data_IF_707068347062
#
_entry.id   IF_707068347062
#
_cell.length_a   1.000
_cell.length_b   1.000
_cell.length_c   1.000
_cell.angle_alpha   90.00
_cell.angle_beta   90.00
_cell.angle_gamma   90.00
#
_symmetry.space_group_name_H-M   'P 1'
#
loop_
_entity.id
_entity.type
_entity.pdbx_description
1 polymer ?
#
# COMPACT_ATOMS: atom_id res chain seq x y z
N UNK A 1 -29.81 -8.79 9.66
CA UNK A 1 -28.70 -8.00 9.42
C UNK A 1 -26.77 -8.62 10.71
N UNK A 2 -27.87 -8.01 11.89
CA UNK A 2 -26.59 -8.71 13.30
C UNK A 2 -25.65 -9.99 12.77
N UNK A 3 -26.10 -10.97 11.74
CA UNK A 3 -25.18 -11.73 11.90
C UNK A 3 -24.64 -11.84 10.60
N UNK A 4 -24.79 -10.83 9.65
CA UNK A 4 -24.52 -10.83 8.24
C UNK A 4 -23.50 -9.37 8.48
N UNK A 5 -24.23 -8.43 8.54
CA UNK A 5 -23.33 -7.40 8.42
C UNK A 5 -24.02 -6.30 9.80
N UNK A 6 -23.43 -6.25 11.10
CA UNK A 6 -23.71 -5.01 12.13
C UNK A 6 -23.92 -3.82 11.58
N UNK A 7 -25.08 -3.38 11.70
CA UNK A 7 -25.46 -1.96 11.09
C UNK A 7 -24.84 -0.82 12.15
N UNK A 8 -24.29 -1.22 12.93
CA UNK A 8 -23.64 -0.19 13.84
C UNK A 8 -21.78 -0.19 13.42
N UNK A 9 -21.60 -0.75 11.98
CA UNK A 9 -20.33 -0.48 11.05
C UNK A 9 -20.19 0.62 10.13
N UNK A 10 -22.32 0.90 9.69
CA UNK A 10 -22.12 2.06 8.70
C UNK A 10 -20.95 3.57 8.75
N UNK A 11 -20.66 3.56 7.84
CA UNK A 11 -19.60 4.76 7.80
C UNK A 11 -20.47 5.96 6.93
N UNK A 12 -20.75 6.78 7.23
CA UNK A 12 -20.75 7.94 6.68
C UNK A 12 -19.79 8.33 5.45
N UNK A 13 -20.62 8.34 4.36
CA UNK A 13 -19.93 9.06 3.15
C UNK A 13 -19.95 7.86 1.96
N UNK A 14 -20.00 6.30 2.85
CA UNK A 14 -19.84 5.42 1.67
C UNK A 14 -21.62 5.47 1.09
N UNK A 15 -21.39 4.97 -0.42
CA UNK A 15 -22.20 4.60 -0.87
C UNK A 15 -23.71 3.72 -1.03
N UNK A 16 -25.02 3.96 -0.34
CA UNK A 16 -25.68 3.32 -0.71
C UNK A 16 -27.07 3.74 -1.86
N UNK A 17 -27.71 2.57 -2.00
CA UNK A 17 -29.02 2.78 -3.11
C UNK A 17 -30.17 2.26 -2.48
N UNK A 18 -31.09 2.78 -2.50
CA UNK A 18 -32.67 2.40 -2.17
C UNK A 18 -33.52 2.19 -3.15
N UNK A 19 -33.96 1.02 -3.51
CA UNK A 19 -34.62 0.76 -4.32
C UNK A 19 -36.21 0.83 -3.69
N UNK A 20 -37.36 1.69 -4.66
CA UNK A 20 -39.06 1.47 -4.25
C UNK A 20 -39.22 0.80 -5.14
N UNK A 21 -40.90 -0.12 -5.27
CA UNK A 21 -41.03 -0.25 -6.54
C UNK A 21 -42.80 0.37 -5.67
N UNK A 22 -43.16 1.45 -6.65
CA UNK A 22 -45.00 1.98 -5.90
C UNK A 22 -44.76 2.67 -4.43
N UNK A 23 -43.43 3.13 -4.24
CA UNK A 23 -43.19 3.53 -2.73
C UNK A 23 -43.08 2.54 -1.56
N UNK A 24 -43.39 1.06 -2.20
CA UNK A 24 -42.68 0.07 -1.23
C UNK A 24 -41.30 -0.33 -1.00
N UNK A 25 -40.90 -0.33 -0.04
CA UNK A 25 -39.26 -1.23 -0.20
C UNK A 25 -39.08 -2.43 -0.44
N UNK A 26 -38.33 -2.18 -1.83
CA UNK A 26 -38.05 -3.59 -2.33
C UNK A 26 -36.64 -3.82 -2.18
N UNK A 27 -35.72 -3.15 -2.31
CA UNK A 27 -33.93 -3.60 -2.08
C UNK A 27 -33.47 -2.49 -1.15
N UNK A 28 -32.27 -2.56 -0.35
CA UNK A 28 -31.46 -1.81 0.61
C UNK A 28 -29.90 -1.95 -0.27
N UNK A 29 -29.18 -1.26 -1.27
CA UNK A 29 -27.59 -1.98 -1.04
C UNK A 29 -26.73 -0.38 -0.51
N UNK A 30 -25.69 -1.09 0.22
CA UNK A 30 -24.88 -0.49 0.98
C UNK A 30 -23.44 -1.24 0.85
N UNK A 31 -22.58 -0.32 -0.10
CA UNK A 31 -21.20 -0.74 -0.24
C UNK A 31 -20.45 -0.86 0.74
N UNK A 32 -20.05 -1.62 1.39
CA UNK A 32 -19.34 -1.81 2.57
C UNK A 32 -17.59 -1.51 2.57
N UNK A 33 -16.76 -1.70 1.19
CA UNK A 33 -15.73 -1.19 0.63
C UNK A 33 -16.20 -1.17 -0.85
N UNK A 34 -14.79 -1.27 -1.58
CA UNK A 34 -14.29 -1.32 -3.11
C UNK A 34 -15.21 -3.23 -3.86
N UNK A 35 -14.91 -4.12 -2.87
CA UNK A 35 -15.33 -4.97 -3.69
C UNK A 35 -16.53 -6.04 -2.94
N UNK A 36 -17.24 -5.30 -1.76
CA UNK A 36 -18.16 -5.93 -1.38
C UNK A 36 -19.52 -5.00 -0.59
N UNK A 37 -20.84 -5.60 -0.76
CA UNK A 37 -22.00 -4.87 -0.58
C UNK A 37 -22.85 -5.73 0.08
N UNK A 38 -23.36 -4.97 0.80
CA UNK A 38 -24.37 -5.80 1.98
C UNK A 38 -25.81 -4.78 1.06
N UNK A 39 -26.50 -6.34 0.64
CA UNK A 39 -27.64 -6.14 0.19
C UNK A 39 -29.58 -6.61 1.35
N UNK A 40 -30.19 -5.75 0.96
CA UNK A 40 -31.34 -6.18 1.72
C UNK A 40 -32.28 -6.11 0.70
N UNK A 41 -33.10 -7.30 0.97
CA UNK A 41 -34.27 -7.12 -0.31
C UNK A 41 -35.08 -7.98 0.69
N UNK A 42 -36.57 -7.26 0.21
CA UNK A 42 -38.21 -8.20 0.71
C UNK A 42 -38.03 -9.06 -0.54
N UNK A 43 -38.09 -10.11 0.34
CA UNK A 43 -38.80 -11.30 -0.44
C UNK A 43 -39.95 -11.62 0.35
N UNK A 44 -41.32 -12.05 -0.35
CA UNK A 44 -42.60 -11.85 0.33
C UNK A 44 -42.68 -10.58 1.60
N UNK A 45 -42.96 -11.22 2.77
CA UNK A 45 -43.26 -10.92 3.97
C UNK A 45 -41.59 -10.85 4.79
N UNK A 46 -40.29 -11.42 4.58
CA UNK A 46 -39.57 -11.54 5.20
C UNK A 46 -37.97 -10.65 4.49
N UNK A 47 -37.50 -10.28 5.11
CA UNK A 47 -36.22 -9.56 4.88
C UNK A 47 -34.97 -10.13 4.65
N UNK A 48 -34.41 -10.71 3.28
CA UNK A 48 -32.89 -11.20 3.29
C UNK A 48 -32.03 -10.65 3.29
N UNK A 49 -31.08 -10.82 4.03
CA UNK A 49 -29.38 -9.79 4.23
C UNK A 49 -28.53 -11.10 3.74
N UNK A 50 -28.25 -10.24 2.47
CA UNK A 50 -27.22 -10.88 2.19
C UNK A 50 -26.06 -9.88 2.16
N UNK A 51 -24.36 -10.62 2.04
CA UNK A 51 -23.25 -9.78 1.68
C UNK A 51 -23.14 -10.40 0.43
N UNK A 52 -22.51 -10.07 -0.84
CA UNK A 52 -22.23 -9.77 -2.03
C UNK A 52 -20.99 -9.03 -2.38
N UNK A 53 -19.80 -9.76 -3.39
CA UNK A 53 -19.43 -8.84 -4.08
C UNK A 53 -20.07 -8.45 -5.09
N UNK A 54 -19.61 -6.49 -5.33
CA UNK A 54 -19.93 -5.88 -6.16
C UNK A 54 -20.02 -6.28 -7.79
N UNK A 55 -20.45 -6.30 -8.33
CA UNK A 55 -20.36 -6.90 -10.21
C UNK A 55 -19.80 -5.88 -10.63
N UNK A 56 -18.85 -5.88 -10.92
CA UNK A 56 -18.04 -4.79 -11.59
C UNK A 56 -17.53 -5.65 -13.06
N UNK A 57 -17.78 -4.87 -14.50
CA UNK A 57 -17.08 -5.23 -15.69
C UNK A 57 -15.81 -4.51 -15.22
N UNK A 58 -14.83 -5.48 -16.19
CA UNK A 58 -13.69 -4.79 -15.59
C UNK A 58 -12.69 -4.88 -17.48
N UNK A 59 -11.96 -3.38 -17.63
CA UNK A 59 -11.24 -3.54 -18.68
C UNK A 59 -9.77 -3.21 -18.55
N UNK A 60 -8.77 -4.25 -19.35
CA UNK A 60 -7.21 -3.82 -19.31
C UNK A 60 -6.64 -2.89 -20.14
N UNK A 61 -6.42 -1.92 -19.57
CA UNK A 61 -5.73 -0.51 -20.02
C UNK A 61 -4.80 -0.11 -19.99
N UNK A 62 -3.63 0.11 -20.99
CA UNK A 62 -2.47 0.20 -20.76
C UNK A 62 -2.40 2.18 -20.38
N UNK A 63 -1.74 2.16 -19.46
CA UNK A 63 -1.38 3.47 -18.86
C UNK A 63 0.35 3.95 -18.87
N UNK A 64 0.60 4.97 -19.34
CA UNK A 64 2.26 5.05 -19.53
C UNK A 64 1.91 6.46 -19.61
N UNK A 65 3.24 7.44 -18.89
CA UNK A 65 3.53 8.45 -19.01
C UNK A 65 5.21 9.05 -18.62
N UNK A 66 5.38 10.16 -18.97
CA UNK A 66 6.38 10.71 -18.43
C UNK A 66 6.69 11.24 -17.50
N UNK A 67 7.61 11.54 -16.80
CA UNK A 67 7.94 12.64 -15.11
C UNK A 67 7.97 13.35 -15.63
N UNK A 68 7.57 14.63 -15.42
CA UNK A 68 8.33 16.42 -15.28
C UNK A 68 8.20 17.03 -14.32
N UNK A 69 7.66 17.10 -13.00
CA UNK A 69 7.61 16.91 -11.81
C UNK A 69 7.30 16.13 -10.60
N UNK A 70 6.54 15.47 -10.92
CA UNK A 70 5.93 14.11 -9.95
C UNK A 70 5.18 12.47 -10.70
N UNK A 71 5.03 12.03 -9.96
CA UNK A 71 4.22 10.98 -10.35
C UNK A 71 2.91 10.95 -10.74
N UNK A 72 2.30 11.77 -9.47
CA UNK A 72 1.01 12.22 -8.99
C UNK A 72 0.47 13.23 -10.66
N UNK A 73 1.60 14.13 -10.97
CA UNK A 73 1.29 15.17 -12.15
C UNK A 73 1.25 14.41 -13.29
N UNK A 74 2.37 13.59 -13.96
CA UNK A 74 2.39 12.16 -14.83
C UNK A 74 1.23 11.38 -15.07
N UNK A 75 0.55 10.88 -14.11
CA UNK A 75 -0.39 9.76 -13.87
C UNK A 75 -1.92 10.68 -14.24
N UNK A 76 -1.98 11.95 -13.41
CA UNK A 76 -3.18 12.49 -14.24
C UNK A 76 -3.05 13.46 -14.93
N UNK A 77 -2.05 13.69 -15.63
CA UNK A 77 -1.85 13.98 -17.33
C UNK A 77 -2.45 13.22 -17.82
N UNK A 78 -2.41 11.76 -17.63
CA UNK A 78 -3.05 10.98 -18.79
C UNK A 78 -4.66 11.06 -18.76
N UNK A 79 -5.28 11.72 -18.14
CA UNK A 79 -7.01 11.62 -17.57
C UNK A 79 -6.76 10.36 -16.86
N UNK A 80 -6.48 9.78 -15.96
CA UNK A 80 -6.18 8.31 -15.10
C UNK A 80 -6.32 9.66 -13.47
N UNK A 81 -6.70 9.28 -12.34
CA UNK A 81 -6.79 9.30 -11.61
C UNK A 81 -5.80 9.20 -10.33
N UNK A 82 -5.55 10.01 -9.56
CA UNK A 82 -4.48 9.99 -8.09
C UNK A 82 -4.18 8.36 -7.68
N UNK A 83 -5.15 8.12 -7.46
CA UNK A 83 -5.12 6.97 -6.70
C UNK A 83 -4.37 5.53 -7.62
N UNK A 84 -4.36 5.87 -9.47
CA UNK A 84 -3.49 4.98 -9.46
C UNK A 84 -1.70 5.25 -9.50
N UNK A 85 -1.70 6.76 -9.27
CA UNK A 85 -0.35 6.94 -8.94
C UNK A 85 0.06 6.36 -7.29
N UNK A 86 -0.70 6.36 -6.44
CA UNK A 86 -0.52 5.77 -4.88
C UNK A 86 -0.36 4.43 -5.41
N UNK A 87 -1.31 3.40 -6.31
CA UNK A 87 -1.03 2.09 -6.17
C UNK A 87 0.09 1.86 -7.19
N UNK A 88 0.89 2.55 -7.77
CA UNK A 88 2.36 2.52 -8.59
C UNK A 88 3.17 2.58 -7.49
N UNK A 89 3.13 3.95 -7.06
CA UNK A 89 4.18 3.79 -6.21
C UNK A 89 4.27 3.18 -5.01
N UNK A 90 2.80 2.26 -4.64
CA UNK A 90 3.13 1.16 -3.57
C UNK A 90 3.90 -0.22 -3.90
N UNK A 91 3.85 -0.54 -5.02
CA UNK A 91 4.14 -1.35 -6.17
C UNK A 91 5.63 -1.24 -6.49
N UNK A 92 6.40 -0.17 -6.64
CA UNK A 92 7.54 0.22 -6.25
C UNK A 92 8.10 1.13 -4.89
N UNK A 93 7.68 0.81 -3.97
CA UNK A 93 8.22 1.73 -2.37
C UNK A 93 9.33 0.63 -1.81
N UNK A 94 9.68 -0.38 -2.41
CA UNK A 94 10.61 -1.17 -1.85
C UNK A 94 11.98 -0.63 -2.56
N UNK A 95 12.12 -0.09 -3.97
CA UNK A 95 13.11 0.05 -4.56
C UNK A 95 13.34 1.13 -4.81
N UNK A 96 12.38 2.41 -5.48
CA UNK A 96 12.17 3.80 -5.34
C UNK A 96 11.86 4.20 -4.37
N UNK A 97 12.38 5.23 -3.65
CA UNK A 97 11.26 6.57 -2.91
C UNK A 97 11.16 7.70 -3.41
N UNK A 98 9.55 7.50 -3.81
CA UNK A 98 8.95 8.33 -4.86
C UNK A 98 9.11 10.31 -3.93
N UNK A 99 9.59 10.14 -2.98
CA UNK A 99 9.90 11.78 -2.57
C UNK A 99 11.30 12.04 -2.91
N UNK A 100 12.34 11.55 -3.04
CA UNK A 100 13.48 11.55 -2.47
C UNK A 100 14.29 11.13 -4.23
N UNK A 101 14.11 9.88 -5.04
CA UNK A 101 14.65 9.72 -6.14
C UNK A 101 13.77 9.78 -7.33
N UNK A 102 13.01 10.50 -7.41
CA UNK A 102 12.08 10.77 -8.71
C UNK A 102 12.82 12.31 -9.01
N UNK A 103 13.09 12.16 -10.92
CA UNK A 103 13.55 12.70 -11.51
C UNK A 103 12.73 13.13 -12.81
N UNK A 104 12.89 14.21 -13.29
CA UNK A 104 12.29 14.83 -14.78
C UNK A 104 13.42 13.95 -15.68
N UNK A 105 12.20 13.26 -16.81
CA UNK A 105 12.78 12.37 -17.58
C UNK A 105 12.28 10.49 -17.48
N UNK A 106 12.50 10.66 -16.00
CA UNK A 106 11.67 9.13 -15.60
C UNK A 106 10.55 8.85 -15.76
N UNK A 107 10.19 7.81 -16.67
CA UNK A 107 8.70 7.23 -16.75
C UNK A 107 8.28 5.94 -16.13
N UNK A 108 6.88 5.92 -16.61
CA UNK A 108 5.93 4.34 -16.39
C UNK A 108 5.37 4.39 -17.09
N UNK A 109 4.62 2.71 -17.23
CA UNK A 109 3.99 2.32 -18.01
C UNK A 109 3.29 0.83 -17.16
N UNK A 110 2.32 1.12 -17.31
CA UNK A 110 1.21 0.32 -16.37
C UNK A 110 0.02 -0.85 -17.44
N UNK A 111 -0.36 -2.39 -17.72
CA UNK A 111 -1.40 -2.96 -17.52
C UNK A 111 -2.22 -2.48 -16.42
N UNK A 112 -3.28 -1.57 -15.93
CA UNK A 112 -4.59 -1.56 -15.14
C UNK A 112 -6.09 -2.01 -15.79
N UNK A 113 -6.35 -2.62 -14.59
CA UNK A 113 -7.92 -3.36 -14.57
C UNK A 113 -8.58 -2.14 -14.28
N UNK A 114 -9.54 -1.58 -15.20
CA UNK A 114 -10.71 -0.33 -15.12
C UNK A 114 -11.40 -0.97 -14.89
N UNK A 115 -12.12 -0.87 -13.65
CA UNK A 115 -13.50 -1.38 -13.14
C UNK A 115 -14.95 -0.67 -13.35
N UNK A 116 -15.91 -0.75 -14.24
CA UNK A 116 -17.04 -0.11 -14.18
C UNK A 116 -18.10 -1.38 -13.08
N UNK A 117 -19.36 -0.45 -13.14
CA UNK A 117 -20.39 -0.49 -12.68
C UNK A 117 -21.46 0.12 -13.48
N UNK A 118 -22.39 -0.83 -13.62
CA UNK A 118 -23.69 -0.70 -14.48
C UNK A 118 -23.19 0.74 -16.14
N UNK A 119 -22.20 0.42 -16.59
CA UNK A 119 -21.61 0.92 -17.53
C UNK A 119 -20.93 2.51 -16.68
N UNK A 120 -20.66 3.01 -15.40
CA UNK A 120 -20.10 4.04 -14.92
C UNK A 120 -18.77 3.37 -14.56
N UNK A 121 -17.75 4.30 -14.63
CA UNK A 121 -16.44 4.22 -14.32
C UNK A 121 -16.52 3.99 -12.86
N UNK A 122 -15.98 3.01 -12.17
CA UNK A 122 -15.70 2.80 -10.73
C UNK A 122 -14.47 2.59 -10.07
N UNK A 123 -13.55 2.83 -10.58
CA UNK A 123 -11.86 3.14 -9.95
C UNK A 123 -11.29 2.25 -10.67
N UNK A 124 -10.41 1.58 -10.39
CA UNK A 124 -9.03 0.78 -10.47
C UNK A 124 -9.28 -0.76 -9.89
N UNK A 125 -9.09 -1.60 -10.90
CA UNK A 125 -9.09 -3.17 -9.76
C UNK A 125 -7.30 -3.28 -10.01
N UNK A 126 -6.57 -4.13 -10.38
CA UNK A 126 -5.39 -4.63 -10.35
C UNK A 126 -4.49 -4.17 -11.22
N UNK A 127 -3.17 -3.94 -10.74
CA UNK A 127 -2.38 -3.55 -11.73
C UNK A 127 -1.63 -5.08 -12.01
N UNK A 128 -1.77 -5.13 -13.49
CA UNK A 128 -1.57 -6.66 -14.16
C UNK A 128 -0.02 -6.55 -14.18
N UNK A 129 0.28 -5.82 -14.83
CA UNK A 129 1.81 -5.53 -15.02
C UNK A 129 2.46 -3.74 -14.77
N UNK A 130 3.42 -3.49 -14.20
CA UNK A 130 4.21 -2.21 -13.99
C UNK A 130 5.95 -2.04 -14.62
N UNK A 131 5.57 -1.12 -15.10
CA UNK A 131 7.06 -0.65 -15.55
C UNK A 131 7.63 0.70 -15.06
N UNK A 132 8.72 0.80 -14.30
CA UNK A 132 8.96 2.38 -13.94
C UNK A 132 11.02 2.57 -13.99
N UNK A 133 10.73 3.67 -14.78
CA UNK A 133 12.09 3.86 -15.62
C UNK A 133 12.51 4.94 -14.55
N UNK A 134 13.47 4.88 -13.46
CA UNK A 134 14.16 5.93 -12.77
C UNK A 134 16.00 5.89 -12.74
N UNK A 135 16.23 6.89 -12.69
CA UNK A 135 17.51 7.66 -13.31
C UNK A 135 18.03 6.64 -14.18
N UNK A 136 17.45 6.14 -15.36
CA UNK A 136 17.80 5.16 -16.47
C UNK A 136 17.72 3.81 -16.03
N UNK A 137 17.67 3.11 -14.60
CA UNK A 137 17.12 1.61 -14.03
C UNK A 137 15.92 1.51 -14.49
N UNK A 138 15.32 0.54 -15.00
CA UNK A 138 14.23 -0.19 -15.14
C UNK A 138 13.75 -1.03 -14.23
N UNK A 139 12.58 -0.82 -13.54
CA UNK A 139 12.01 -1.50 -12.89
C UNK A 139 11.13 -2.07 -12.83
N UNK A 140 10.28 -3.40 -13.03
CA UNK A 140 9.66 -4.26 -13.73
C UNK A 140 8.93 -4.80 -12.17
N UNK A 141 7.22 -4.96 -12.79
CA UNK A 141 6.82 -5.47 -11.58
C UNK A 141 5.50 -6.65 -12.53
N UNK A 142 5.39 -7.83 -11.86
CA UNK A 142 4.15 -9.03 -12.41
C UNK A 142 3.18 -9.04 -11.48
N UNK A 143 2.47 -9.01 -11.65
CA UNK A 143 1.13 -9.29 -10.53
C UNK A 143 1.13 -10.87 -10.52
N UNK A 144 1.63 -12.09 -9.46
CA UNK A 144 1.16 -13.32 -9.85
C UNK A 144 0.90 -13.54 -8.32
N UNK A 145 -0.06 -14.88 -8.78
CA UNK A 145 -0.36 -15.69 -7.32
C UNK A 145 0.38 -17.16 -7.44
N UNK A 146 1.45 -17.14 -6.22
CA UNK A 146 2.17 -18.53 -6.44
C UNK A 146 1.18 -19.20 -5.64
N UNK A 147 0.94 -20.20 -6.65
CA UNK A 147 0.02 -21.88 -5.87
C UNK A 147 -1.16 -20.85 -4.69
N UNK A 148 -1.29 -21.80 -3.58
CA UNK A 148 -2.26 -20.81 -2.25
C UNK A 148 -1.77 -19.63 -2.04
N UNK A 149 -0.74 -19.12 -2.54
CA UNK A 149 -0.74 -17.64 -1.53
C UNK A 149 -1.28 -16.84 -2.34
N UNK A 150 -1.58 -15.40 -1.57
CA UNK A 150 -1.99 -13.89 -2.02
C UNK A 150 -1.58 -13.80 -2.96
N UNK A 151 -2.09 -13.27 -4.36
CA UNK A 151 -1.07 -12.57 -5.53
C UNK A 151 -0.51 -11.13 -4.52
N UNK A 152 1.06 -11.27 -4.93
CA UNK A 152 2.19 -10.53 -4.56
C UNK A 152 2.92 -10.41 -6.47
N UNK A 153 3.90 -9.04 -6.45
CA UNK A 153 4.27 -8.52 -7.28
C UNK A 153 6.08 -9.14 -7.63
N UNK A 154 6.05 -9.54 -8.18
CA UNK A 154 7.76 -10.32 -8.75
C UNK A 154 8.05 -9.39 -10.15
N UNK A 155 9.45 -9.62 -10.13
CA UNK A 155 10.28 -8.89 -11.23
C UNK A 155 10.52 -10.27 -12.01
N UNK A 156 11.02 -9.87 -13.33
CA UNK A 156 11.21 -10.58 -13.98
C UNK A 156 11.82 -11.84 -14.08
N UNK A 157 12.91 -12.36 -12.83
CA UNK A 157 13.86 -13.01 -12.42
C UNK A 157 12.79 -13.63 -11.33
N UNK A 158 11.16 -13.65 -11.40
CA UNK A 158 10.50 -14.03 -9.85
C UNK A 158 10.96 -14.11 -8.56
N UNK A 159 12.18 -12.89 -8.21
CA UNK A 159 12.23 -12.06 -7.19
C UNK A 159 11.02 -11.28 -6.68
N UNK A 160 10.47 -11.60 -5.53
CA UNK A 160 9.44 -10.94 -4.91
C UNK A 160 9.92 -9.33 -4.83
N UNK A 161 9.48 -8.26 -5.44
CA UNK A 161 8.96 -6.87 -5.35
C UNK A 161 9.12 -6.37 -4.03
N UNK A 162 8.31 -7.63 -3.06
CA UNK A 162 8.29 -7.20 -1.37
C UNK A 162 9.56 -7.35 -0.98
N UNK A 163 10.31 -6.50 -0.40
CA UNK A 163 11.19 -6.62 0.33
C UNK A 163 10.76 -6.31 1.80
N UNK A 164 11.65 -7.22 3.02
CA UNK A 164 11.28 -7.86 4.08
C UNK A 164 11.50 -6.01 5.02
N UNK A 165 11.76 -4.89 4.31
CA UNK A 165 11.65 -3.55 4.94
C UNK A 165 11.10 -2.52 3.93
N UNK A 166 10.59 -1.60 4.35
CA UNK A 166 10.08 -0.63 3.27
C UNK A 166 11.58 0.85 3.38
N UNK A 167 11.89 1.43 1.93
CA UNK A 167 12.51 2.64 2.29
C UNK A 167 12.41 3.65 3.14
N UNK A 168 10.94 3.98 3.65
CA UNK A 168 10.53 4.92 4.25
C UNK A 168 9.26 4.67 5.17
N UNK A 169 9.37 4.86 6.58
CA UNK A 169 8.05 4.50 7.82
C UNK A 169 7.14 5.70 7.29
N UNK A 170 7.08 6.66 6.31
CA UNK A 170 6.25 7.97 5.61
C UNK A 170 6.04 7.59 3.97
N UNK A 171 4.58 7.73 3.75
CA UNK A 171 4.50 7.64 2.38
C UNK A 171 4.84 8.81 1.96
N UNK A 172 5.04 10.29 2.63
CA UNK A 172 5.10 11.66 1.79
C UNK A 172 5.57 12.39 2.94
N UNK A 173 7.16 12.82 3.04
CA UNK A 173 7.62 13.28 4.13
C UNK A 173 9.10 13.65 3.67
N UNK A 174 9.57 14.96 4.07
CA UNK A 174 11.01 15.61 3.67
C UNK A 174 12.00 15.18 4.75
N UNK A 175 12.84 14.64 4.53
CA UNK A 175 14.70 14.27 5.57
C UNK A 175 14.15 15.72 5.65
N UNK A 176 14.60 16.04 6.81
CA UNK A 176 15.04 17.52 7.60
C UNK A 176 16.57 17.13 8.44
N UNK A 177 16.75 15.73 8.56
CA UNK A 177 18.43 15.51 9.18
C UNK A 177 18.20 13.43 8.63
N UNK A 178 19.71 13.97 8.07
CA UNK A 178 20.49 12.19 7.76
C UNK A 178 20.83 11.50 8.74
N UNK A 179 21.01 10.23 8.72
CA UNK A 179 21.97 9.77 9.33
C UNK A 179 23.83 9.98 9.78
N UNK A 180 23.99 10.36 10.99
CA UNK A 180 25.37 10.74 11.33
C UNK A 180 25.88 10.49 12.46
N UNK A 181 27.19 9.97 12.39
CA UNK A 181 27.84 10.21 13.77
C UNK A 181 28.12 10.63 14.53
N UNK A 182 28.52 12.21 13.97
CA UNK A 182 28.67 13.59 14.01
C UNK A 182 27.29 14.94 14.39
N UNK A 183 27.01 15.40 15.03
CA UNK A 183 26.59 16.88 14.22
C UNK A 183 26.00 17.55 15.54
N UNK A 184 26.09 18.95 15.59
CA UNK A 184 26.22 19.78 16.64
C UNK A 184 24.51 20.06 16.76
N UNK A 185 23.42 19.92 18.08
CA UNK A 185 22.61 19.43 18.26
C UNK A 185 21.44 19.96 18.70
N UNK A 186 20.49 20.53 18.33
CA UNK A 186 19.79 22.02 17.75
C UNK A 186 19.36 22.22 19.60
N UNK A 187 19.12 21.30 19.88
CA UNK A 187 18.67 21.87 21.76
C UNK A 187 19.55 22.12 22.64
N UNK A 188 20.41 21.01 22.76
CA UNK A 188 21.15 20.98 23.98
C UNK A 188 22.38 21.55 23.41
N UNK A 189 22.66 21.88 22.33
CA UNK A 189 24.07 22.88 21.76
C UNK A 189 25.71 22.03 22.32
N UNK A 190 25.14 20.61 21.99
CA UNK A 190 26.35 20.02 21.98
C UNK A 190 26.66 18.66 20.82
N UNK A 191 28.10 18.85 20.47
CA UNK A 191 28.07 17.39 19.50
C UNK A 191 27.85 15.88 19.97
N UNK A 192 27.11 15.64 19.06
CA UNK A 192 26.22 14.45 19.46
C UNK A 192 26.34 13.67 18.49
N UNK A 193 25.98 12.39 18.21
CA UNK A 193 25.80 11.26 17.42
C UNK A 193 24.11 11.77 16.99
N UNK A 194 23.84 11.24 15.52
CA UNK A 194 22.71 10.98 15.56
C UNK A 194 22.19 10.00 14.91
N UNK A 195 22.57 8.79 15.19
CA UNK A 195 22.07 7.50 14.31
C UNK A 195 20.47 7.50 13.78
N UNK A 196 20.30 8.39 13.42
CA UNK A 196 18.59 8.34 12.90
C UNK A 196 18.81 8.97 11.46
N UNK A 197 17.65 8.97 11.07
CA UNK A 197 16.61 10.13 9.91
C UNK A 197 15.58 10.33 10.29
N UNK A 198 15.32 11.89 10.05
CA UNK A 198 14.74 12.99 10.70
C UNK A 198 13.41 13.26 9.38
N UNK A 199 12.36 12.87 9.82
CA UNK A 199 11.18 12.63 8.52
C UNK A 199 10.64 13.94 8.90
N UNK A 200 10.76 14.52 8.14
CA UNK A 200 9.74 16.16 8.92
C UNK A 200 8.53 15.88 8.04
N UNK A 201 7.20 15.99 8.47
CA UNK A 201 5.60 15.91 7.78
C UNK A 201 4.67 16.51 9.16
N UNK A 202 3.62 16.86 8.30
CA UNK A 202 2.18 17.22 8.96
C UNK A 202 2.17 16.19 10.24
N UNK A 203 1.63 17.23 11.76
CA UNK A 203 1.12 16.50 12.54
C UNK A 203 0.59 15.61 12.34
N UNK A 204 0.26 14.01 13.22
CA UNK A 204 -0.68 13.17 12.48
C UNK A 204 -0.88 12.49 11.36
N UNK A 205 0.02 12.84 10.40
CA UNK A 205 0.92 12.12 9.44
C UNK A 205 0.86 10.83 9.94
N UNK A 206 0.18 8.64 9.07
CA UNK A 206 0.35 8.05 9.69
C UNK A 206 1.84 7.46 9.04
N UNK A 207 2.18 6.78 10.46
CA UNK A 207 3.31 6.25 10.49
C UNK A 207 3.38 4.47 10.27
N UNK A 208 3.95 4.21 9.07
CA UNK A 208 3.94 2.73 8.85
C UNK A 208 4.71 1.91 9.38
N UNK A 209 5.04 0.56 10.31
CA UNK A 209 5.88 -0.10 10.36
C UNK A 209 6.59 -0.62 9.01
N UNK A 210 7.89 -0.82 8.92
CA UNK A 210 8.69 -0.92 7.77
C UNK A 210 9.01 -2.17 7.01
N UNK A 211 8.72 -2.75 7.95
CA UNK A 211 8.43 -4.34 8.04
C UNK A 211 7.63 -5.19 9.13
N UNK A 212 7.65 -6.42 8.52
CA UNK A 212 6.77 -7.45 9.53
C UNK A 212 7.66 -7.65 10.89
N UNK A 213 6.93 -7.83 11.92
CA UNK A 213 7.50 -7.73 13.22
C UNK A 213 6.03 -7.92 14.60
N UNK A 214 7.13 -7.64 15.30
CA UNK A 214 6.31 -7.66 16.97
C UNK A 214 6.97 -6.53 18.19
N UNK A 215 5.99 -5.55 18.20
CA UNK A 215 6.11 -4.41 18.96
C UNK A 215 6.76 -4.99 20.37
N UNK A 216 8.12 -4.87 20.76
CA UNK A 216 8.56 -5.10 21.91
C UNK A 216 9.18 -3.91 22.88
N UNK A 217 8.80 -2.86 22.12
CA UNK A 217 8.14 -1.96 23.52
C UNK A 217 7.52 -0.77 22.99
N UNK A 218 6.28 -0.08 23.97
CA UNK A 218 5.86 0.95 23.51
C UNK A 218 5.86 1.59 24.62
N UNK A 219 5.87 2.68 24.54
CA UNK A 219 5.81 3.92 25.93
C UNK A 219 6.03 5.54 25.69
N UNK A 220 6.28 6.03 26.25
CA UNK A 220 7.24 7.49 26.46
C UNK A 220 8.30 7.58 27.43
N UNK A 221 9.57 8.55 27.00
CA UNK A 221 10.30 8.59 27.57
C UNK A 221 10.69 10.16 27.27
N UNK A 222 11.40 10.94 28.27
CA UNK A 222 12.01 12.35 27.85
C UNK A 222 12.23 12.81 26.84
N UNK A 223 13.09 11.69 26.12
CA UNK A 223 13.83 11.89 25.11
C UNK A 223 13.00 11.41 23.95
N UNK A 224 13.13 10.24 23.78
CA UNK A 224 12.06 9.81 22.37
C UNK A 224 10.76 10.16 22.65
N UNK A 225 10.15 10.81 23.45
CA UNK A 225 8.41 11.23 23.35
C UNK A 225 8.07 9.89 23.33
N UNK A 226 6.67 10.04 22.73
CA UNK A 226 5.92 8.64 22.55
C UNK A 226 6.44 7.82 21.33
N UNK A 227 6.96 6.50 21.87
CA UNK A 227 8.05 5.90 20.97
C UNK A 227 6.90 4.11 20.78
N UNK A 228 7.41 3.58 19.58
CA UNK A 228 7.47 2.41 19.11
C UNK A 228 8.55 1.13 19.25
N UNK A 229 9.00 0.36 19.46
CA UNK A 229 10.02 -0.38 19.05
C UNK A 229 9.62 -1.80 18.56
N UNK A 230 9.96 -2.34 17.22
CA UNK A 230 9.43 -3.45 16.69
C UNK A 230 11.00 -4.15 16.50
N UNK A 231 11.00 -5.48 16.80
CA UNK A 231 11.72 -6.54 16.33
C UNK A 231 10.94 -6.98 14.94
N UNK A 232 11.72 -7.16 13.82
CA UNK A 232 11.47 -7.72 13.00
C UNK A 232 11.90 -9.43 12.66
N UNK A 233 13.43 -9.33 12.93
CA UNK A 233 13.77 -10.76 13.23
C UNK A 233 14.76 -11.15 13.90
N UNK A 234 16.02 -11.56 14.06
CA UNK A 234 16.93 -12.32 15.28
C UNK A 234 17.76 -11.21 15.09
N UNK A 235 17.79 -9.85 13.69
CA UNK A 235 18.88 -9.19 13.54
C UNK A 235 18.81 -7.65 13.73
N UNK A 236 16.83 -7.35 13.09
CA UNK A 236 16.77 -6.08 12.94
C UNK A 236 16.06 -5.85 14.13
N UNK A 237 16.20 -4.29 14.39
CA UNK A 237 14.86 -3.48 14.98
C UNK A 237 14.77 -2.29 14.71
N UNK A 238 13.66 -1.66 14.51
CA UNK A 238 13.62 -0.14 14.33
C UNK A 238 12.75 0.62 15.55
N UNK A 239 12.87 1.83 15.27
CA UNK A 239 12.33 2.59 16.16
C UNK A 239 11.77 3.81 15.68
N UNK A 240 10.57 4.02 16.44
CA UNK A 240 9.53 5.29 15.64
C UNK A 240 9.58 5.71 17.11
N UNK A 241 10.06 7.69 16.23
CA UNK A 241 10.16 8.08 17.80
C UNK A 241 9.04 9.68 17.67
N UNK A 242 8.63 10.23 18.57
CA UNK A 242 8.45 11.41 18.57
C UNK A 242 7.13 11.92 18.19
N UNK A 243 6.61 10.68 18.04
CA UNK A 243 4.90 10.40 17.78
C UNK A 243 3.42 11.43 18.29
N UNK A 244 2.61 11.62 17.93
CA UNK A 244 1.30 12.77 18.63
C UNK A 244 0.56 10.98 19.24
N UNK A 245 0.82 9.86 18.76
CA UNK A 245 0.12 9.01 19.55
C UNK A 245 0.19 7.49 18.71
N UNK A 246 -0.27 6.32 19.43
CA UNK A 246 -0.61 5.42 18.31
C UNK A 246 -1.56 4.56 17.44
N UNK A 247 -1.65 3.85 16.93
CA UNK A 247 -2.67 3.56 16.28
C UNK A 247 -4.07 2.92 17.11
N UNK A 248 -4.58 2.31 16.47
CA UNK A 248 -5.96 1.38 17.75
C UNK A 248 -4.98 -0.10 17.17
N UNK A 249 -4.92 -1.01 18.77
CA UNK A 249 -4.59 -2.21 18.89
C UNK A 249 -2.98 -2.09 19.04
N UNK A 250 -2.00 -0.63 18.45
CA UNK A 250 -0.77 -0.91 19.06
C UNK A 250 -0.62 -1.37 20.33
N UNK A 251 0.20 -2.77 20.76
CA UNK A 251 0.33 -2.97 22.07
C UNK A 251 1.42 -3.77 21.96
N UNK A 252 2.32 -3.53 22.96
CA UNK A 252 3.28 -4.76 23.29
C UNK A 252 2.94 -5.94 23.31
N UNK A 253 4.05 -7.17 22.56
CA UNK A 253 3.79 -8.21 21.98
C UNK A 253 2.83 -8.58 20.97
N UNK A 254 2.27 -7.47 20.54
CA UNK A 254 1.60 -7.77 19.54
C UNK A 254 2.39 -8.00 17.83
N UNK A 255 2.10 -8.44 17.26
CA UNK A 255 2.04 -8.76 15.59
C UNK A 255 2.08 -7.25 14.75
N UNK A 256 2.79 -7.31 13.88
CA UNK A 256 2.21 -5.87 13.29
C UNK A 256 3.03 -6.31 11.76
N UNK A 257 1.90 -6.04 10.32
CA UNK A 257 2.58 -6.04 9.05
C UNK A 257 3.65 -5.06 8.77
N UNK A 258 4.03 -5.23 7.65
CA UNK A 258 4.59 -3.98 6.80
C UNK A 258 3.70 -3.19 6.49
N UNK A 259 4.26 -2.09 6.62
CA UNK A 259 3.08 -1.30 5.55
C UNK A 259 1.71 -0.43 6.74
N UNK A 260 1.43 -1.73 8.06
CA UNK A 260 0.66 -1.02 8.93
C UNK A 260 0.72 -0.19 9.69
N UNK A 261 0.16 1.45 9.77
CA UNK A 261 0.22 1.93 10.32
C UNK A 261 -0.04 2.05 11.89
N UNK A 262 1.44 2.11 12.42
CA UNK A 262 1.76 1.68 13.75
C UNK A 262 0.87 3.06 15.04
N UNK A 263 1.11 4.17 14.55
CA UNK A 263 0.87 5.79 15.42
C UNK A 263 1.09 6.98 14.06
N UNK A 264 0.95 8.50 14.53
CA UNK A 264 0.76 8.98 14.13
C UNK A 264 1.94 10.24 14.23
N UNK A 265 2.57 10.98 13.61
CA UNK A 265 3.54 12.08 13.87
C UNK A 265 3.33 13.38 14.58
N UNK A 266 4.30 13.18 15.25
CA UNK A 266 3.84 14.28 16.64
C UNK A 266 5.14 15.28 16.81
N UNK A 267 5.10 15.98 18.22
CA UNK A 267 6.41 16.80 18.23
C UNK A 267 6.53 15.84 19.90
N UNK A 268 6.43 14.87 20.39
CA UNK A 268 6.48 14.90 21.83
C UNK A 268 7.88 14.59 22.13
N UNK A 269 8.02 14.69 23.39
CA UNK A 269 9.95 14.85 24.05
C UNK A 269 10.56 15.59 23.49
N UNK A 270 11.73 15.04 23.29
CA UNK A 270 12.82 16.05 22.62
C UNK A 270 12.56 16.40 21.15
N UNK A 271 11.80 17.20 20.96
CA UNK A 271 11.47 17.75 19.17
C UNK A 271 11.51 19.36 19.44
N UNK A 272 11.90 19.51 18.25
CA UNK A 272 11.64 20.68 18.01
C UNK A 272 11.04 21.47 16.85
N UNK A 273 9.80 20.49 16.52
CA UNK A 273 8.90 20.28 15.29
C UNK A 273 8.17 19.58 15.28
N UNK A 274 6.95 18.96 14.38
CA UNK A 274 6.36 17.99 14.00
C UNK A 274 7.77 17.24 12.80
N UNK A 275 7.86 16.00 13.47
CA UNK A 275 8.36 14.95 12.67
C UNK A 275 8.84 13.59 13.39
N UNK A 276 9.29 12.75 12.18
CA UNK A 276 9.27 11.58 12.49
C UNK A 276 11.03 11.12 12.94
N UNK A 277 11.75 10.96 14.07
CA UNK A 277 13.08 9.89 14.24
C UNK A 277 12.95 8.65 14.25
N UNK A 278 13.31 7.93 12.81
CA UNK A 278 13.36 6.52 12.93
C UNK A 278 15.01 6.54 12.43
N UNK A 279 14.27 5.09 13.57
CA UNK A 279 16.34 4.69 14.01
C UNK A 279 16.07 3.06 13.53
N UNK A 280 17.17 2.68 12.64
CA UNK A 280 17.68 1.13 12.38
C UNK A 280 18.74 0.81 13.29
N UNK A 281 18.12 -0.75 13.81
CA UNK A 281 19.64 -1.71 14.40
C UNK A 281 19.52 -2.80 13.65
N UNK A 282 21.20 -2.68 13.46
CA UNK A 282 21.24 -4.87 12.89
C UNK A 282 22.11 -5.34 14.13
N UNK A 283 22.02 -6.25 14.51
CA UNK A 283 22.84 -6.90 15.66
C UNK A 283 23.06 -6.13 16.85
N UNK A 284 21.87 -5.34 17.41
CA UNK A 284 22.26 -3.99 18.51
C UNK A 284 23.10 -2.71 17.94
N UNK A 285 23.89 -2.83 16.81
CA UNK A 285 24.49 -1.73 15.84
C UNK A 285 23.39 -0.72 15.61
N UNK A 286 23.65 0.89 15.46
CA UNK A 286 22.55 1.32 14.94
C UNK A 286 23.33 1.47 13.10
N UNK A 287 22.30 1.25 12.26
CA UNK A 287 22.64 1.04 11.12
C UNK A 287 21.92 2.28 10.24
N UNK A 288 22.44 2.82 8.86
CA UNK A 288 21.80 4.02 8.27
C UNK A 288 20.56 3.23 7.12
N UNK A 289 19.24 3.40 7.89
CA UNK A 289 18.42 3.02 6.85
C UNK A 289 18.10 3.04 5.33
N UNK A 290 18.76 4.07 5.14
CA UNK A 290 18.70 4.24 3.57
C UNK A 290 19.83 3.62 2.81
N UNK A 291 20.78 2.90 3.58
CA UNK A 291 21.92 2.17 2.84
C UNK A 291 21.51 0.50 3.10
N UNK A 292 20.59 -0.26 4.02
CA UNK A 292 20.29 -1.31 4.21
C UNK A 292 19.78 -1.78 2.94
N UNK A 293 20.08 -3.03 2.36
CA UNK A 293 19.36 -3.61 1.19
C UNK A 293 18.62 -4.67 2.40
N UNK A 294 17.29 -4.73 1.76
CA UNK A 294 16.49 -5.44 2.33
C UNK A 294 16.37 -6.56 1.38
N UNK A 295 16.47 -7.85 1.80
CA UNK A 295 16.37 -8.98 1.33
C UNK A 295 14.80 -8.83 0.26
N UNK A 296 14.59 -9.60 -1.05
CA UNK A 296 13.42 -9.90 -0.86
C UNK A 296 12.63 -11.06 -0.23
N UNK A 297 11.18 -10.72 -0.04
CA UNK A 297 11.05 -11.70 0.70
C UNK A 297 10.76 -13.26 -0.23
N UNK A 298 9.54 -14.13 0.04
CA UNK A 298 10.13 -15.18 -0.90
C UNK A 298 9.76 -15.22 -2.31
N UNK A 299 10.60 -15.24 -3.12
CA UNK A 299 10.86 -15.78 -4.78
C UNK A 299 8.99 -16.39 -4.93
N UNK A 300 9.02 -16.54 -6.68
CA UNK A 300 8.04 -17.50 -6.70
C UNK A 300 8.86 -19.09 -6.82
N UNK A 301 7.54 -19.73 -6.28
CA UNK A 301 8.02 -21.52 -5.98
C UNK A 301 9.13 -21.77 -7.32
N UNK A 302 9.99 -22.80 -7.28
CA UNK A 302 10.64 -23.44 -8.22
C UNK A 302 9.76 -24.67 -8.66
N UNK A 303 8.82 -25.26 -8.50
CA UNK A 303 7.81 -25.21 -9.37
C UNK A 303 6.79 -24.48 -9.98
N UNK A 304 6.59 -23.23 -9.71
CA UNK A 304 5.30 -22.22 -10.53
C UNK A 304 6.30 -21.49 -11.44
N UNK A 305 7.84 -21.75 -11.71
CA UNK A 305 8.50 -20.30 -12.15
C UNK A 305 8.38 -20.61 -13.27
N UNK A 306 7.82 -21.76 -14.19
CA UNK A 306 7.80 -21.85 -15.76
C UNK A 306 6.60 -21.23 -16.08
N UNK A 307 5.44 -21.18 -15.69
CA UNK A 307 4.22 -20.60 -15.25
C UNK A 307 4.11 -19.20 -15.07
N UNK A 308 4.76 -18.82 -14.01
CA UNK A 308 5.06 -17.22 -14.17
C UNK A 308 5.70 -17.01 -14.84
N UNK A 309 6.70 -17.58 -15.63
CA UNK A 309 7.85 -16.83 -17.22
C UNK A 309 7.07 -16.43 -17.91
N UNK A 310 6.16 -17.56 -18.50
CA UNK A 310 5.19 -17.42 -19.17
C UNK A 310 4.30 -16.12 -19.47
N UNK A 311 3.35 -16.24 -17.77
CA UNK A 311 2.60 -14.75 -18.01
C UNK A 311 3.45 -13.50 -17.90
N UNK A 312 4.91 -13.75 -17.36
CA UNK A 312 5.48 -12.13 -17.43
C UNK A 312 5.71 -12.21 -18.44
N UNK A 313 6.14 -12.88 -19.46
CA UNK A 313 6.09 -12.24 -21.00
C UNK A 313 5.58 -11.63 -21.40
N UNK A 314 4.00 -12.91 -21.33
CA UNK A 314 3.11 -12.29 -22.56
C UNK A 314 2.51 -10.99 -21.81
N UNK A 315 2.77 -10.68 -20.26
CA UNK A 315 2.67 -9.17 -19.83
C UNK A 315 3.04 -8.08 -20.27
N UNK A 316 4.83 -8.67 -20.59
CA UNK A 316 5.97 -7.44 -20.99
C UNK A 316 5.67 -7.30 -22.38
N UNK A 317 4.69 -8.40 -23.35
CA UNK A 317 4.08 -7.69 -24.66
C UNK A 317 3.34 -7.12 -24.81
N UNK A 318 2.61 -7.30 -23.54
CA UNK A 318 1.24 -6.41 -23.41
C UNK A 318 1.26 -5.08 -23.56
N UNK A 319 3.08 -4.71 -22.61
CA UNK A 319 2.94 -3.45 -22.38
C UNK A 319 4.19 -2.98 -23.57
N UNK A 320 4.70 -3.82 -24.51
CA UNK A 320 5.32 -3.37 -25.26
C UNK A 320 4.14 -2.86 -26.08
N UNK A 321 3.25 -3.72 -26.86
CA UNK A 321 1.92 -3.40 -28.08
C UNK A 321 1.71 -2.06 -28.27
N UNK A 322 1.45 -1.64 -29.00
CA UNK A 322 0.92 -0.77 -29.47
C UNK A 322 -0.88 -0.69 -29.54
N UNK A 323 -1.15 -1.83 -29.46
CA UNK A 323 -2.73 -1.68 -29.91
C UNK A 323 -3.44 -1.87 -29.18
N UNK A 324 -4.99 -1.52 -28.75
CA UNK A 324 -5.74 -1.61 -27.87
C UNK A 324 -6.06 -2.54 -27.54
N UNK A 325 -6.00 -3.09 -26.12
CA UNK A 325 -5.95 -5.04 -25.72
C UNK A 325 -7.79 -4.97 -25.66
N UNK A 326 -7.69 -5.87 -26.33
CA UNK A 326 -8.87 -6.57 -26.91
C UNK A 326 -9.68 -7.26 -25.32
N UNK A 327 -10.77 -6.66 -25.50
CA UNK A 327 -11.62 -6.96 -23.81
C UNK A 327 -11.79 -8.47 -24.05
N UNK A 328 -10.96 -9.10 -22.89
CA UNK A 328 -11.16 -10.43 -22.20
C UNK A 328 -12.42 -10.28 -21.86
N UNK A 329 -13.48 -10.94 -22.25
CA UNK A 329 -15.28 -11.24 -21.71
C UNK A 329 -14.77 -12.66 -20.89
N UNK A 330 -14.50 -12.24 -19.45
CA UNK A 330 -14.54 -13.26 -18.68
C UNK A 330 -16.03 -13.65 -19.04
N UNK A 331 -15.78 -15.50 -19.02
CA UNK A 331 -17.54 -15.72 -18.80
C UNK A 331 -17.84 -16.15 -17.51
N UNK A 332 -18.99 -15.80 -17.39
CA UNK A 332 -20.26 -15.43 -15.96
C UNK A 332 -19.50 -17.16 -15.64
N UNK A 333 -19.23 -17.36 -14.04
CA UNK A 333 -19.37 -18.86 -13.98
C UNK A 333 -20.79 -19.69 -13.94
N UNK A 334 -21.09 -20.62 -14.68
CA UNK A 334 -22.14 -21.74 -14.43
C UNK A 334 -22.86 -21.15 -13.34
N UNK A 335 -24.35 -20.72 -12.55
CA UNK A 335 -24.46 -21.24 -11.51
C UNK A 335 -25.14 -22.14 -11.77
N UNK A 336 -24.43 -23.73 -11.62
CA UNK A 336 -25.36 -24.68 -11.62
C UNK A 336 -26.04 -24.84 -10.73
N UNK A 337 -27.43 -24.62 -10.30
CA UNK A 337 -28.65 -25.06 -9.16
C UNK A 337 -28.52 -26.23 -9.30
N UNK A 338 -28.39 -26.90 -8.43
CA UNK A 338 -28.89 -28.53 -7.74
C UNK A 338 -29.97 -28.45 -7.02
N UNK A 339 -30.92 -29.00 -7.44
CA UNK A 339 -32.17 -29.43 -7.65
C UNK A 339 -32.15 -29.95 -6.03
#
# INVERSE_FOLDING_TARGET
CKPVFPLSRLVAGQAYRLCLSNDDFERFEYDINQDEQLIISREDDEFSVKKVPIPYTTETVRVRGKIESSLFEAVTSTGESDVLAMNLADIFAWDIDFILDIRQGDSFQALVEKRYREGQPAGYGRILAAEFTNRGETFQAFLYRDGDRRADYFDAEGQSLRKAFLKAPLSFSRISSGFTMRRFHPITKTWKSHPAIDYAAPRGTPIKSVGDGIIIKKGYTRGNGNYVKIRHNSSYETLYLHMKGFARGIAQGKRVAQGQTIGYVGSTGLATGPHLCFRMRKNGAPVNPQRVKAPSVKPVSAQNMADFKLKAADLTASLADHLPVETAKMRSADTTVIE
#
